data_IF_968067636284
#
_entry.id   IF_968067636284
#
_cell.length_a   1.000
_cell.length_b   1.000
_cell.length_c   1.000
_cell.angle_alpha   90.00
_cell.angle_beta   90.00
_cell.angle_gamma   90.00
#
_symmetry.space_group_name_H-M   'P 1'
#
loop_
_entity.id
_entity.type
_entity.pdbx_description
1 polymer ?
#
# COMPACT_ATOMS: atom_id res chain seq x y z
N UNK A 1 17.29 0.27 -50.43
CA UNK A 1 16.97 0.00 -49.55
C UNK A 1 15.63 1.48 -49.42
N UNK A 2 14.56 0.79 -49.16
CA UNK A 2 12.90 2.01 -49.31
C UNK A 2 13.59 2.99 -47.92
N UNK A 3 13.52 4.05 -48.28
CA UNK A 3 14.07 5.21 -46.99
C UNK A 3 13.40 5.74 -46.06
N UNK A 4 12.61 4.28 -45.54
CA UNK A 4 11.20 5.16 -44.91
C UNK A 4 11.42 3.42 -43.36
N UNK A 5 11.60 2.55 -43.71
CA UNK A 5 11.77 1.07 -43.38
C UNK A 5 11.64 1.67 -41.89
N UNK A 6 11.17 1.76 -40.82
CA UNK A 6 11.06 1.68 -39.23
C UNK A 6 11.49 0.43 -38.22
N UNK A 7 12.37 0.96 -37.35
CA UNK A 7 13.29 -0.53 -37.15
C UNK A 7 12.82 -0.06 -35.21
N UNK A 8 12.42 -1.84 -34.55
CA UNK A 8 12.84 -1.46 -33.38
C UNK A 8 13.55 -2.33 -32.69
N UNK A 9 13.62 -2.42 -31.20
CA UNK A 9 14.45 -2.76 -30.25
C UNK A 9 13.68 -3.78 -29.50
N UNK A 10 13.86 -4.73 -29.66
CA UNK A 10 12.80 -5.86 -28.44
C UNK A 10 14.02 -6.56 -28.06
N UNK A 11 13.53 -5.70 -26.16
CA UNK A 11 14.13 -6.40 -25.24
C UNK A 11 13.44 -7.56 -24.17
N UNK A 12 14.12 -8.77 -24.18
CA UNK A 12 13.21 -9.82 -22.87
C UNK A 12 12.11 -10.63 -24.02
N UNK A 13 12.34 -10.75 -25.10
CA UNK A 13 12.06 -11.87 -26.26
C UNK A 13 10.47 -12.05 -26.47
N UNK A 14 9.38 -11.12 -26.17
CA UNK A 14 8.40 -11.18 -26.17
C UNK A 14 7.60 -11.63 -27.76
N UNK A 15 7.54 -12.83 -28.20
CA UNK A 15 7.60 -13.10 -29.12
C UNK A 15 5.86 -12.76 -30.25
N UNK A 16 4.80 -12.30 -29.36
CA UNK A 16 3.76 -11.93 -29.86
C UNK A 16 3.98 -9.99 -29.91
N UNK A 17 4.57 -9.44 -29.35
CA UNK A 17 4.83 -8.07 -30.25
C UNK A 17 5.64 -8.07 -31.23
N UNK A 18 6.65 -8.72 -31.05
CA UNK A 18 7.63 -9.23 -32.53
C UNK A 18 6.88 -9.11 -33.57
N UNK A 19 6.09 -10.42 -33.19
CA UNK A 19 5.24 -10.49 -34.60
C UNK A 19 4.52 -9.38 -34.65
N UNK A 20 3.71 -8.91 -34.12
CA UNK A 20 2.91 -7.51 -34.17
C UNK A 20 3.53 -6.14 -35.11
N UNK A 21 4.73 -6.42 -34.72
CA UNK A 21 5.76 -5.10 -34.92
C UNK A 21 5.97 -5.17 -36.41
N UNK A 22 6.30 -6.82 -36.46
CA UNK A 22 6.27 -7.46 -38.18
C UNK A 22 5.30 -7.22 -39.29
N UNK A 23 3.74 -7.85 -38.23
CA UNK A 23 2.88 -7.22 -39.39
C UNK A 23 2.92 -5.83 -39.31
N UNK A 24 2.73 -4.77 -38.59
CA UNK A 24 2.95 -3.35 -39.04
C UNK A 24 4.32 -2.91 -39.81
N UNK A 25 5.23 -3.30 -40.76
CA UNK A 25 5.91 -3.30 -41.88
C UNK A 25 6.86 -3.03 -40.90
N UNK A 26 7.41 -3.19 -39.40
CA UNK A 26 8.60 -2.38 -39.09
C UNK A 26 9.52 -4.23 -39.11
N UNK A 27 11.01 -3.54 -38.93
CA UNK A 27 11.77 -4.60 -39.14
C UNK A 27 12.62 -4.42 -37.23
N UNK A 28 12.51 -6.14 -36.87
CA UNK A 28 13.49 -5.52 -35.47
C UNK A 28 15.03 -5.71 -36.12
N UNK A 29 15.83 -4.75 -34.93
CA UNK A 29 17.10 -4.81 -35.00
C UNK A 29 17.81 -6.27 -35.06
N UNK A 30 18.88 -6.31 -35.34
CA UNK A 30 20.00 -7.64 -34.87
C UNK A 30 20.03 -7.38 -33.53
N UNK A 31 20.21 -8.97 -32.82
CA UNK A 31 20.34 -8.58 -31.12
C UNK A 31 21.76 -8.00 -31.17
N UNK A 32 23.23 -7.91 -31.78
CA UNK A 32 24.56 -7.12 -31.08
C UNK A 32 23.94 -5.70 -31.63
N UNK A 33 22.95 -5.31 -31.98
CA UNK A 33 22.38 -3.66 -32.39
C UNK A 33 20.87 -3.39 -31.13
N UNK A 34 20.67 -3.95 -30.69
CA UNK A 34 19.74 -3.31 -30.00
C UNK A 34 19.54 -2.33 -29.17
N UNK A 35 21.65 -2.43 -28.43
CA UNK A 35 21.65 -1.57 -27.14
C UNK A 35 22.01 -0.20 -28.28
N UNK A 36 22.17 -0.54 -29.27
CA UNK A 36 22.73 1.28 -30.36
C UNK A 36 21.40 2.60 -29.59
N UNK A 37 21.37 3.20 -30.19
CA UNK A 37 20.35 4.59 -29.98
C UNK A 37 19.83 4.52 -31.48
N UNK A 38 19.99 3.69 -32.38
CA UNK A 38 19.51 3.42 -33.62
C UNK A 38 18.13 2.87 -33.84
N UNK A 39 17.05 3.11 -32.85
CA UNK A 39 15.71 2.53 -33.23
C UNK A 39 14.45 3.48 -33.22
N UNK A 40 13.46 3.29 -33.88
CA UNK A 40 12.37 3.72 -33.58
C UNK A 40 11.40 3.90 -32.37
N UNK A 41 11.49 2.30 -32.12
CA UNK A 41 10.91 1.49 -31.30
C UNK A 41 11.52 1.03 -30.19
N UNK A 42 11.53 1.11 -28.92
CA UNK A 42 12.19 0.35 -28.06
C UNK A 42 11.50 0.00 -27.05
N UNK A 43 10.59 -1.93 -27.09
CA UNK A 43 9.99 -2.20 -26.24
C UNK A 43 10.94 -3.54 -25.47
N UNK A 44 10.85 -3.13 -24.06
CA UNK A 44 11.12 -4.04 -23.07
C UNK A 44 10.06 -4.73 -22.01
N UNK A 45 10.75 -5.36 -21.20
CA UNK A 45 9.99 -6.00 -20.16
C UNK A 45 9.95 -5.15 -18.88
N UNK A 46 11.24 -4.79 -18.19
CA UNK A 46 11.74 -4.11 -17.11
C UNK A 46 11.51 -2.56 -17.70
N UNK A 47 10.97 -1.43 -16.60
CA UNK A 47 11.08 -0.04 -16.72
C UNK A 47 12.74 0.03 -16.66
N UNK A 48 13.79 -0.75 -16.33
CA UNK A 48 14.98 -0.34 -15.75
C UNK A 48 15.46 -0.69 -17.04
N UNK A 49 15.03 -1.53 -18.10
CA UNK A 49 15.73 -1.26 -19.79
C UNK A 49 15.90 -0.39 -20.31
N UNK A 50 15.05 1.17 -19.89
CA UNK A 50 14.73 2.43 -20.76
C UNK A 50 15.71 3.31 -19.73
N UNK A 51 17.17 3.81 -20.74
CA UNK A 51 17.48 4.87 -20.09
C UNK A 51 16.99 6.35 -20.41
N UNK A 52 15.47 6.06 -20.06
CA UNK A 52 14.86 7.83 -20.59
C UNK A 52 15.31 8.92 -20.82
N UNK A 53 16.21 9.46 -19.72
CA UNK A 53 17.43 10.88 -20.53
C UNK A 53 17.84 10.44 -21.65
N UNK A 54 18.29 8.96 -22.50
CA UNK A 54 18.55 9.10 -23.37
C UNK A 54 17.57 9.01 -24.67
N UNK A 55 16.36 9.20 -24.33
CA UNK A 55 15.24 8.76 -25.51
C UNK A 55 15.59 10.27 -26.31
N UNK A 56 15.21 10.50 -27.80
CA UNK A 56 15.40 11.42 -28.56
C UNK A 56 13.68 11.43 -28.92
N UNK A 57 13.53 12.56 -28.87
CA UNK A 57 12.08 13.31 -29.67
C UNK A 57 11.09 12.42 -30.39
N UNK A 58 11.78 11.76 -31.51
CA UNK A 58 11.33 10.64 -32.29
C UNK A 58 10.71 9.87 -32.22
N UNK A 59 11.98 9.01 -30.97
CA UNK A 59 12.08 7.83 -30.44
C UNK A 59 10.75 7.20 -29.59
N UNK A 60 9.94 5.96 -29.96
CA UNK A 60 9.49 5.49 -28.85
C UNK A 60 9.63 4.39 -27.74
N UNK A 61 8.80 4.73 -26.41
CA UNK A 61 9.45 3.77 -25.59
C UNK A 61 7.91 3.07 -24.71
N UNK A 62 7.72 1.33 -24.50
CA UNK A 62 6.63 1.41 -23.87
C UNK A 62 6.46 1.57 -22.65
N UNK A 63 7.08 2.29 -21.74
CA UNK A 63 7.20 2.68 -20.62
C UNK A 63 7.11 3.75 -20.48
N UNK A 64 6.53 4.87 -19.10
CA UNK A 64 6.31 6.14 -19.33
C UNK A 64 7.45 6.10 -17.98
N UNK A 65 8.07 7.64 -18.22
CA UNK A 65 9.42 7.91 -17.18
C UNK A 65 8.45 7.87 -15.29
N UNK A 66 8.89 7.45 -14.31
CA UNK A 66 8.75 7.40 -12.95
C UNK A 66 7.73 6.31 -12.96
N UNK A 67 6.88 5.69 -13.71
CA UNK A 67 5.78 5.08 -13.65
C UNK A 67 6.00 3.92 -12.63
N UNK A 68 6.90 2.88 -12.66
CA UNK A 68 7.26 1.84 -11.72
C UNK A 68 7.26 2.30 -10.20
N UNK A 69 8.09 3.58 -10.49
CA UNK A 69 8.09 4.49 -8.73
C UNK A 69 6.59 4.76 -8.15
N UNK A 70 6.26 5.49 -9.26
CA UNK A 70 5.16 6.27 -8.71
C UNK A 70 3.94 5.70 -8.48
N UNK A 71 3.55 4.91 -9.67
CA UNK A 71 2.14 3.98 -9.56
C UNK A 71 2.64 2.03 -9.75
N UNK A 72 3.59 1.62 -10.15
CA UNK A 72 4.19 0.28 -9.60
C UNK A 72 4.47 0.24 -8.49
N UNK A 73 4.50 0.70 -7.55
CA UNK A 73 5.27 0.54 -6.55
C UNK A 73 3.98 1.04 -5.59
N UNK A 74 4.26 -0.29 -4.21
CA UNK A 74 2.58 0.30 -2.68
C UNK A 74 2.96 1.38 -2.27
N UNK A 75 4.45 1.77 -2.14
CA UNK A 75 5.04 3.03 -1.58
C UNK A 75 4.28 4.38 -1.88
N UNK A 76 4.65 4.02 -3.63
CA UNK A 76 4.46 5.11 -4.45
C UNK A 76 2.84 5.75 -4.63
N UNK A 77 2.52 4.52 -4.74
CA UNK A 77 0.46 4.36 -5.24
C UNK A 77 -0.28 4.78 -3.96
N UNK A 78 0.44 4.03 -2.58
CA UNK A 78 0.00 5.28 -1.47
C UNK A 78 0.23 6.44 -1.27
N UNK A 79 1.11 6.81 -1.75
CA UNK A 79 1.42 8.57 -1.34
C UNK A 79 0.55 9.42 -2.49
N UNK A 80 0.33 8.79 -3.85
CA UNK A 80 -0.07 9.29 -4.99
C UNK A 80 -1.91 9.35 -4.80
N UNK A 81 -2.13 7.83 -3.99
CA UNK A 81 -3.81 7.74 -3.54
C UNK A 81 -4.53 8.95 -2.36
N UNK A 82 -3.23 9.20 -1.31
CA UNK A 82 -3.60 9.93 -0.28
C UNK A 82 -3.50 11.18 -1.27
N UNK A 83 -2.66 11.87 -2.06
CA UNK A 83 -2.64 12.95 -2.84
C UNK A 83 -4.05 13.25 -3.36
N UNK A 84 -4.98 12.44 -3.55
CA UNK A 84 -5.93 12.70 -4.32
C UNK A 84 -6.87 13.78 -4.38
N UNK A 85 -6.96 13.88 -2.72
CA UNK A 85 -7.82 15.15 -2.24
C UNK A 85 -7.91 16.31 -2.41
N UNK A 86 -6.19 16.69 -3.36
CA UNK A 86 -6.03 18.06 -3.57
C UNK A 86 -6.34 18.02 -5.30
N UNK A 87 -7.04 16.97 -5.59
CA UNK A 87 -7.15 17.39 -7.01
C UNK A 87 -8.76 16.72 -7.55
N UNK A 88 -9.39 15.87 -6.35
CA UNK A 88 -10.67 15.06 -6.51
C UNK A 88 -11.01 15.30 -5.17
N UNK A 89 -12.51 15.30 -4.89
CA UNK A 89 -13.10 15.89 -3.46
C UNK A 89 -13.07 14.39 -3.13
N UNK A 90 -12.82 13.23 -3.54
CA UNK A 90 -13.18 11.95 -3.54
C UNK A 90 -12.40 10.89 -2.37
N UNK A 91 -13.28 10.49 -1.77
CA UNK A 91 -12.51 10.16 -0.49
C UNK A 91 -11.77 8.72 -0.97
N UNK A 92 -10.52 8.45 -1.01
CA UNK A 92 -9.56 6.97 -1.60
C UNK A 92 -10.20 5.90 -0.21
N UNK A 93 -10.49 6.19 0.55
CA UNK A 93 -10.73 5.15 1.42
C UNK A 93 -12.06 4.34 1.22
N UNK A 94 -13.11 5.04 0.18
CA UNK A 94 -14.04 3.89 -0.56
C UNK A 94 -13.20 3.30 -1.67
N UNK A 95 -12.71 3.35 -2.28
CA UNK A 95 -12.16 2.14 -2.88
C UNK A 95 -10.53 1.86 -3.39
N UNK A 96 -9.43 2.45 -1.96
CA UNK A 96 -8.47 2.27 -1.90
C UNK A 96 -7.87 1.57 -0.39
N UNK A 97 -7.37 0.03 0.12
CA UNK A 97 -7.93 0.16 1.69
C UNK A 97 -6.68 0.63 2.06
N UNK A 98 -6.92 0.84 3.62
CA UNK A 98 -6.20 1.71 4.50
C UNK A 98 -4.52 0.72 4.44
N UNK A 99 -3.33 2.02 4.44
CA UNK A 99 -1.98 1.37 4.36
C UNK A 99 -1.47 2.75 4.87
N UNK A 100 -0.04 1.94 5.69
CA UNK A 100 0.81 2.57 6.54
C UNK A 100 2.22 2.83 5.95
N UNK A 101 2.99 3.78 5.70
CA UNK A 101 4.10 3.36 5.87
C UNK A 101 4.91 3.30 7.40
N UNK A 102 5.26 2.20 7.63
CA UNK A 102 5.72 1.61 8.86
C UNK A 102 7.14 2.11 9.10
N UNK A 103 8.02 3.03 8.00
CA UNK A 103 9.39 3.76 8.08
C UNK A 103 9.09 4.97 8.81
N UNK A 104 7.89 5.77 8.52
CA UNK A 104 7.85 7.11 9.07
C UNK A 104 6.78 6.67 9.96
N UNK A 105 7.06 7.44 10.96
CA UNK A 105 6.87 7.57 12.63
C UNK A 105 5.64 8.12 12.72
N UNK A 106 5.13 8.81 11.76
CA UNK A 106 3.77 9.32 12.05
C UNK A 106 3.07 8.38 11.64
N UNK A 107 3.06 7.46 10.32
CA UNK A 107 2.13 6.40 9.72
C UNK A 107 2.33 5.36 10.64
N UNK A 108 3.33 5.30 11.34
CA UNK A 108 3.54 4.03 12.59
C UNK A 108 2.51 4.24 13.47
N UNK A 109 2.59 4.82 14.00
CA UNK A 109 1.78 5.73 15.50
C UNK A 109 0.32 5.67 14.93
N UNK A 110 -0.24 6.05 13.57
CA UNK A 110 -1.84 5.87 12.96
C UNK A 110 -2.00 4.39 12.60
N UNK A 111 -0.88 3.36 12.39
CA UNK A 111 -1.32 1.82 12.40
C UNK A 111 -0.97 1.77 13.45
N UNK A 112 -0.68 1.83 14.55
CA UNK A 112 -0.88 1.39 15.91
C UNK A 112 -2.00 1.69 16.61
N UNK A 113 -2.31 3.10 16.23
CA UNK A 113 -4.26 3.29 16.63
C UNK A 113 -5.30 2.71 15.89
N UNK A 114 -4.93 2.78 14.57
CA UNK A 114 -6.22 1.68 13.55
C UNK A 114 -6.11 0.42 14.31
N UNK A 115 -5.05 -0.44 14.24
CA UNK A 115 -4.93 -1.74 14.50
C UNK A 115 -5.59 -1.84 16.27
N UNK A 116 -5.25 -1.05 16.81
CA UNK A 116 -5.84 -1.35 18.29
C UNK A 116 -7.87 -0.78 18.00
N UNK A 117 -7.39 -0.16 17.94
CA UNK A 117 -9.15 0.20 17.53
C UNK A 117 -9.86 -0.50 16.76
N UNK A 118 -9.54 -1.19 15.88
CA UNK A 118 -9.92 -2.70 14.85
C UNK A 118 -10.52 -3.81 16.03
N UNK A 119 -9.26 -4.05 16.79
CA UNK A 119 -9.25 -4.96 18.12
C UNK A 119 -10.36 -4.64 19.19
N UNK A 120 -10.69 -3.93 19.28
CA UNK A 120 -11.62 -2.78 20.04
C UNK A 120 -13.26 -3.51 19.54
N UNK A 121 -13.39 -2.49 17.86
CA UNK A 121 -14.51 -2.46 17.56
C UNK A 121 -14.84 -4.15 17.38
N UNK A 122 -14.08 -4.60 16.95
CA UNK A 122 -14.26 -6.37 16.87
C UNK A 122 -15.07 -6.97 17.84
N UNK A 123 -14.45 -6.43 19.34
CA UNK A 123 -15.14 -7.05 20.60
C UNK A 123 -16.57 -6.56 21.04
N UNK A 124 -16.80 -4.74 20.42
CA UNK A 124 -18.08 -4.26 20.44
C UNK A 124 -19.04 -5.04 19.54
N UNK A 125 -18.63 -5.18 18.33
CA UNK A 125 -19.65 -5.66 17.13
C UNK A 125 -19.47 -7.23 17.04
N UNK A 126 -19.20 -7.93 17.97
CA UNK A 126 -19.46 -9.16 18.48
C UNK A 126 -20.30 -9.30 19.42
N UNK A 127 -19.92 -8.39 20.10
CA UNK A 127 -21.10 -8.03 21.70
C UNK A 127 -22.34 -7.84 21.45
N UNK A 128 -22.70 -6.96 20.35
CA UNK A 128 -23.73 -6.86 19.41
C UNK A 128 -24.36 -7.75 18.86
N UNK A 129 -23.90 -8.97 18.09
CA UNK A 129 -24.19 -9.86 17.57
C UNK A 129 -24.61 -10.94 18.53
N UNK A 130 -24.21 -10.92 19.75
CA UNK A 130 -24.01 -11.78 20.40
C UNK A 130 -23.23 -12.90 20.74
N UNK A 131 -22.03 -12.52 19.65
CA UNK A 131 -20.78 -13.71 20.09
C UNK A 131 -20.13 -13.51 21.50
N UNK A 132 -19.51 -14.72 21.44
CA UNK A 132 -18.41 -14.48 22.70
C UNK A 132 -17.08 -13.65 22.51
N UNK A 133 -16.09 -12.73 23.00
CA UNK A 133 -14.76 -12.23 22.80
C UNK A 133 -14.17 -13.43 22.24
N UNK A 134 -13.21 -12.12 21.69
CA UNK A 134 -12.00 -13.20 20.63
C UNK A 134 -11.06 -13.56 21.73
N UNK A 135 -10.75 -13.08 22.96
CA UNK A 135 -9.89 -13.74 23.98
C UNK A 135 -10.57 -15.26 24.74
N UNK A 136 -10.47 -16.32 23.59
CA UNK A 136 -10.89 -17.64 24.34
C UNK A 136 -10.60 -18.07 25.75
N UNK A 137 -9.57 -17.38 26.04
CA UNK A 137 -8.97 -17.99 27.85
C UNK A 137 -9.93 -17.34 28.89
N UNK A 138 -10.42 -16.07 28.18
CA UNK A 138 -11.82 -15.46 29.32
C UNK A 138 -12.69 -16.13 29.19
N UNK A 139 -13.14 -16.49 27.72
CA UNK A 139 -14.32 -16.91 27.95
C UNK A 139 -15.23 -18.18 28.89
N UNK A 140 -16.23 -17.45 29.55
CA UNK A 140 -16.95 -17.91 30.30
C UNK A 140 -16.66 -17.36 31.83
N UNK A 141 -15.71 -16.69 32.09
CA UNK A 141 -15.63 -15.52 33.34
C UNK A 141 -16.13 -13.99 33.12
N UNK A 142 -17.16 -13.87 33.63
CA UNK A 142 -17.97 -12.88 33.18
C UNK A 142 -17.52 -11.56 33.69
N UNK A 143 -16.56 -11.83 34.61
CA UNK A 143 -15.92 -9.86 35.56
C UNK A 143 -14.42 -10.22 34.06
N UNK A 144 -13.99 -11.22 33.48
CA UNK A 144 -12.94 -10.99 32.52
C UNK A 144 -13.48 -10.77 31.25
N UNK A 145 -14.72 -10.93 30.89
CA UNK A 145 -15.25 -10.74 29.50
C UNK A 145 -15.57 -9.63 29.65
N UNK A 146 -16.04 -9.20 31.03
CA UNK A 146 -16.53 -7.63 31.07
C UNK A 146 -15.02 -6.47 30.97
N UNK A 147 -14.26 -6.80 31.58
CA UNK A 147 -13.39 -5.54 31.36
C UNK A 147 -12.76 -5.40 30.14
N UNK A 148 -12.69 -6.82 29.06
CA UNK A 148 -12.16 -6.26 27.64
C UNK A 148 -13.24 -5.66 27.12
N UNK A 149 -14.71 -5.49 26.91
CA UNK A 149 -15.39 -4.84 26.79
C UNK A 149 -15.60 -3.71 27.07
N UNK A 150 -15.51 -3.28 28.82
CA UNK A 150 -15.21 -1.70 28.60
C UNK A 150 -14.12 -1.08 28.60
N UNK A 151 -12.80 -1.76 28.21
CA UNK A 151 -11.82 -1.35 27.24
C UNK A 151 -11.75 -1.32 25.78
N UNK A 152 -12.50 -1.89 25.49
CA UNK A 152 -12.94 -1.59 24.02
C UNK A 152 -13.93 -0.51 23.88
N UNK A 153 -15.09 -0.89 24.72
CA UNK A 153 -15.66 0.41 24.56
C UNK A 153 -15.27 2.11 24.71
N UNK A 154 -14.00 1.97 25.82
CA UNK A 154 -13.18 3.03 25.68
C UNK A 154 -12.35 3.25 24.82
N UNK A 155 -11.62 2.17 24.26
CA UNK A 155 -11.16 2.49 22.94
C UNK A 155 -11.76 3.37 21.85
N UNK A 156 -12.83 2.72 21.47
CA UNK A 156 -13.73 3.47 20.55
C UNK A 156 -14.33 4.53 20.48
N UNK A 157 -14.81 4.75 21.41
CA UNK A 157 -15.21 6.57 22.42
C UNK A 157 -14.03 7.33 22.21
N UNK A 158 -13.13 7.18 22.14
CA UNK A 158 -11.92 7.33 22.18
C UNK A 158 -11.57 7.90 21.00
N UNK A 159 -11.80 6.90 20.09
CA UNK A 159 -11.35 7.13 18.26
C UNK A 159 -12.42 7.99 18.01
N UNK A 160 -13.90 7.79 18.41
CA UNK A 160 -14.57 8.95 17.78
C UNK A 160 -14.36 10.38 18.21
N UNK A 161 -13.82 10.75 19.48
CA UNK A 161 -13.58 12.17 20.14
C UNK A 161 -12.52 12.47 19.23
N UNK A 162 -11.39 11.63 19.11
CA UNK A 162 -10.29 12.51 18.29
C UNK A 162 -10.20 12.63 17.42
N UNK A 163 -11.60 11.38 16.14
CA UNK A 163 -12.46 12.21 14.98
C UNK A 163 -12.81 13.41 14.83
N UNK A 164 -13.73 13.76 15.55
CA UNK A 164 -14.52 14.68 15.70
C UNK A 164 -13.53 16.05 16.24
N UNK A 165 -12.79 15.75 17.07
CA UNK A 165 -11.57 16.76 16.91
C UNK A 165 -10.79 17.47 15.96
N UNK A 166 -10.64 16.17 14.95
CA UNK A 166 -9.59 16.66 13.91
C UNK A 166 -10.61 17.11 13.22
N UNK A 167 -11.83 17.05 12.89
CA UNK A 167 -12.85 17.86 11.89
C UNK A 167 -13.41 19.10 12.78
N UNK A 168 -12.51 19.08 13.84
CA UNK A 168 -12.60 20.68 14.40
C UNK A 168 -12.05 21.58 14.41
N UNK A 169 -10.47 21.15 14.66
CA UNK A 169 -9.58 21.88 14.70
C UNK A 169 -7.97 21.22 13.83
N UNK A 170 -7.18 22.18 13.44
CA UNK A 170 -5.83 22.08 12.73
C UNK A 170 -4.78 21.48 14.02
N UNK A 171 -5.38 20.50 14.45
CA UNK A 171 -4.76 19.96 15.63
C UNK A 171 -4.11 18.76 14.88
N UNK A 172 -2.40 17.72 15.10
CA UNK A 172 -2.29 16.08 14.62
C UNK A 172 -2.97 15.82 15.68
N UNK A 173 -3.64 14.74 15.04
CA UNK A 173 -4.26 13.96 15.84
C UNK A 173 -2.85 13.38 16.84
N UNK A 174 -2.88 13.51 18.10
CA UNK A 174 -1.87 13.01 18.99
C UNK A 174 -2.22 11.14 18.69
N UNK A 175 -1.34 10.89 18.72
CA UNK A 175 -1.52 8.80 18.84
C UNK A 175 -1.99 8.46 20.57
N UNK A 176 -2.80 8.20 20.25
CA UNK A 176 -3.24 7.69 21.82
C UNK A 176 -3.42 6.42 22.75
N UNK A 177 -3.33 5.05 21.81
CA UNK A 177 -3.20 4.05 21.90
C UNK A 177 -1.39 3.85 21.93
N UNK A 178 -1.20 2.47 22.93
CA UNK A 178 -0.07 2.03 23.07
C UNK A 178 0.06 0.74 23.12
N UNK A 179 0.83 -0.25 22.91
CA UNK A 179 0.36 -1.68 22.45
C UNK A 179 0.02 -2.68 23.83
N UNK A 180 0.10 -2.13 25.10
CA UNK A 180 -0.45 -1.71 26.32
C UNK A 180 -1.85 -1.97 26.32
N UNK A 181 -2.46 -1.34 25.68
CA UNK A 181 -4.26 -0.83 25.58
C UNK A 181 -4.48 -2.28 24.89
N UNK A 182 -3.53 -2.49 23.58
CA UNK A 182 -3.92 -4.40 22.55
C UNK A 182 -3.94 -5.25 23.94
N UNK A 183 -2.85 -5.40 24.80
CA UNK A 183 -3.21 -6.56 25.87
C UNK A 183 -3.73 -6.19 27.03
N UNK A 184 -4.80 -5.40 27.08
CA UNK A 184 -5.72 -5.17 28.19
C UNK A 184 -6.93 -6.12 27.19
N UNK A 185 -6.85 -5.67 26.12
CA UNK A 185 -8.17 -6.20 24.73
C UNK A 185 -8.18 -8.25 24.52
N UNK A 186 -6.26 -8.28 24.57
CA UNK A 186 -5.73 -9.94 24.19
C UNK A 186 -4.95 -10.21 25.75
N UNK A 187 -5.29 -10.32 26.91
CA UNK A 187 -4.42 -10.68 28.14
C UNK A 187 -3.94 -11.71 27.97
N UNK A 188 -4.38 -13.19 26.78
CA UNK A 188 -3.73 -13.57 26.18
C UNK A 188 -2.47 -14.05 25.49
N UNK A 189 -1.92 -12.77 24.50
CA UNK A 189 -1.09 -12.44 23.93
C UNK A 189 -0.21 -12.06 25.05
N UNK A 190 0.11 -11.28 26.38
CA UNK A 190 0.87 -10.78 26.89
C UNK A 190 1.76 -11.57 26.80
N UNK A 191 2.33 -12.79 27.31
CA UNK A 191 3.44 -13.82 27.57
C UNK A 191 3.95 -14.27 26.56
N UNK A 192 3.29 -14.61 25.65
CA UNK A 192 3.92 -14.81 24.36
C UNK A 192 5.14 -13.23 23.84
N UNK A 193 4.15 -12.23 23.81
CA UNK A 193 4.97 -11.05 23.58
C UNK A 193 6.22 -10.98 24.10
N UNK A 194 6.37 -10.99 25.55
CA UNK A 194 7.34 -10.99 26.15
C UNK A 194 8.25 -11.74 26.39
N UNK A 195 8.13 -12.90 25.95
CA UNK A 195 9.01 -13.98 25.50
C UNK A 195 9.68 -14.04 24.33
N UNK A 196 9.12 -13.05 23.45
CA UNK A 196 9.62 -12.83 22.14
C UNK A 196 10.88 -11.57 22.09
N UNK A 197 10.34 -10.94 22.86
CA UNK A 197 10.77 -9.44 23.08
C UNK A 197 12.02 -8.94 23.98
N UNK A 198 12.11 -10.60 24.38
CA UNK A 198 13.53 -10.91 25.20
C UNK A 198 14.70 -11.52 24.36
N UNK A 199 14.44 -11.88 23.26
CA UNK A 199 15.15 -12.25 22.32
C UNK A 199 15.90 -11.87 21.35
N UNK A 200 15.44 -10.49 21.12
CA UNK A 200 15.77 -9.71 20.02
C UNK A 200 16.88 -8.59 20.92
#
# INVERSE_FOLDING_TARGET
>A
MEEDTKVFALVGGNRQVRAALSDLGMEPLPEQDIDTPHWDLRWTLSHDDINFPAVAPPQLVNHFPNSGVELGAKVGLHRNVRGLQWLDGVDYRTFFPRMYLLSEPGDMQDFVDDFIFVAAHSEVTRRAAGQPVTCEGVRGDAAAERAILEHACYVCHRFLDNRLRAETFEHEAQGVCDVDDYFLLRPDMVAKYRQEGRER
#
